data_IF_176088139102
#
_entry.id   IF_176088139102
#
_cell.length_a   1.000
_cell.length_b   1.000
_cell.length_c   1.000
_cell.angle_alpha   90.00
_cell.angle_beta   90.00
_cell.angle_gamma   90.00
#
_symmetry.space_group_name_H-M   'P 1'
#
loop_
_entity.id
_entity.type
_entity.pdbx_description
1 polymer ?
#
# COMPACT_ATOMS: atom_id res chain seq x y z
N UNK A 1 -47.41 34.17 18.55
CA UNK A 1 -46.93 34.00 17.37
C UNK A 1 -45.78 34.24 17.24
N UNK A 2 -44.52 33.59 17.54
CA UNK A 2 -43.47 33.58 17.57
C UNK A 2 -42.91 32.08 17.52
N UNK A 3 -41.83 31.99 16.37
CA UNK A 3 -41.49 31.00 16.02
C UNK A 3 -40.71 30.43 16.20
N UNK A 4 -40.07 28.57 16.29
CA UNK A 4 -39.61 27.43 16.29
C UNK A 4 -38.15 28.01 16.23
N UNK A 5 -36.79 28.40 16.79
CA UNK A 5 -35.97 27.97 16.39
C UNK A 5 -35.07 26.50 16.62
N UNK A 6 -35.57 25.66 15.42
CA UNK A 6 -34.90 24.73 15.41
C UNK A 6 -33.41 24.59 15.31
N UNK A 7 -33.18 24.09 16.67
CA UNK A 7 -31.36 23.54 16.62
C UNK A 7 -31.44 22.83 15.35
N UNK A 8 -30.28 23.25 14.27
CA UNK A 8 -30.07 21.81 13.35
C UNK A 8 -28.80 21.62 14.18
N UNK A 9 -29.01 20.23 14.77
CA UNK A 9 -28.27 19.41 14.98
C UNK A 9 -27.46 18.90 13.65
N UNK A 10 -26.52 19.70 13.02
CA UNK A 10 -26.08 18.82 12.32
C UNK A 10 -25.64 17.10 12.50
N UNK A 11 -26.30 16.48 11.76
CA UNK A 11 -25.90 15.26 11.91
C UNK A 11 -24.96 15.00 11.42
N UNK A 12 -23.55 14.67 11.93
CA UNK A 12 -22.27 13.94 11.56
C UNK A 12 -22.73 12.86 11.39
N UNK A 13 -22.96 12.48 9.97
CA UNK A 13 -23.22 11.18 9.30
C UNK A 13 -21.59 9.93 9.44
N UNK A 14 -21.79 8.77 10.41
CA UNK A 14 -20.29 8.68 10.39
C UNK A 14 -20.65 7.89 8.99
N UNK A 15 -19.77 8.58 7.80
CA UNK A 15 -19.26 7.74 7.08
C UNK A 15 -18.14 6.49 6.86
N UNK A 16 -19.09 5.24 7.73
CA UNK A 16 -18.30 4.10 7.48
C UNK A 16 -17.66 4.17 5.92
N UNK A 17 -16.45 4.60 6.23
CA UNK A 17 -15.58 3.49 4.70
C UNK A 17 -15.50 2.27 4.82
N UNK A 18 -16.02 1.71 4.51
CA UNK A 18 -15.78 0.20 4.27
C UNK A 18 -14.72 -0.59 4.07
N UNK A 19 -13.79 0.28 3.57
CA UNK A 19 -12.32 -0.22 3.17
C UNK A 19 -12.64 -0.83 1.32
N UNK A 20 -11.72 -1.23 0.70
CA UNK A 20 -11.94 -1.91 -0.57
C UNK A 20 -11.65 -3.59 -0.32
N UNK A 21 -12.20 -4.24 -0.85
CA UNK A 21 -12.14 -5.95 -0.33
C UNK A 21 -11.05 -6.37 -1.41
N UNK A 22 -10.11 -7.15 -1.29
CA UNK A 22 -8.52 -7.29 -2.14
C UNK A 22 -8.08 -9.05 -1.31
N UNK A 23 -7.07 -8.89 -1.72
CA UNK A 23 -6.17 -10.10 -1.45
C UNK A 23 -4.90 -9.69 -1.22
N UNK A 24 -4.58 -10.29 -0.05
CA UNK A 24 -2.67 -10.66 0.55
C UNK A 24 -2.32 -11.77 0.30
N UNK A 25 -1.48 -11.62 -0.48
CA UNK A 25 -0.29 -12.62 -0.99
C UNK A 25 0.77 -12.07 0.28
N UNK A 26 1.24 -13.14 1.08
CA UNK A 26 2.71 -13.56 1.54
C UNK A 26 3.72 -14.19 1.06
N UNK A 27 5.02 -14.29 0.60
CA UNK A 27 5.61 -14.61 -0.62
C UNK A 27 6.07 -15.98 0.73
N UNK A 28 6.90 -15.42 2.03
CA UNK A 28 7.56 -15.93 2.60
C UNK A 28 6.78 -16.94 3.85
N UNK A 29 5.52 -17.24 3.32
CA UNK A 29 4.26 -18.09 3.64
C UNK A 29 3.24 -18.88 3.01
N UNK A 30 3.61 -18.57 1.28
CA UNK A 30 3.18 -18.69 -0.02
C UNK A 30 1.69 -18.73 0.66
N UNK A 31 0.69 -18.18 1.60
CA UNK A 31 -0.35 -17.92 1.80
C UNK A 31 -0.83 -16.81 1.46
N UNK A 32 -2.47 -16.72 0.84
CA UNK A 32 -3.25 -15.75 0.28
C UNK A 32 -4.18 -15.70 1.25
N UNK A 33 -4.69 -14.39 1.48
CA UNK A 33 -5.44 -14.12 2.90
C UNK A 33 -6.56 -12.76 1.90
N UNK A 34 -7.81 -12.98 2.00
CA UNK A 34 -8.78 -12.18 1.69
C UNK A 34 -8.62 -10.94 2.46
N UNK A 35 -8.29 -9.90 1.77
CA UNK A 35 -7.81 -8.74 3.08
C UNK A 35 -9.18 -7.16 2.87
N UNK A 36 -9.25 -6.14 4.05
CA UNK A 36 -10.43 -5.06 3.57
C UNK A 36 -8.93 -4.00 3.88
N UNK A 37 -8.80 -3.24 2.62
CA UNK A 37 -7.31 -2.08 2.51
C UNK A 37 -8.35 -0.78 3.52
N UNK A 38 -7.88 -0.26 4.08
CA UNK A 38 -8.57 0.99 4.59
C UNK A 38 -7.58 1.97 4.87
N UNK A 39 -8.07 3.34 4.27
CA UNK A 39 -6.91 4.66 4.42
C UNK A 39 -7.05 4.64 6.24
N UNK A 40 -6.42 5.33 6.89
CA UNK A 40 -6.29 5.93 8.27
C UNK A 40 -7.66 6.66 8.26
N UNK A 41 -8.28 6.75 9.26
CA UNK A 41 -9.16 7.58 9.65
C UNK A 41 -8.93 8.91 10.10
N UNK A 42 -7.79 9.02 10.50
CA UNK A 42 -7.10 10.33 11.16
C UNK A 42 -6.54 10.96 9.28
N UNK A 43 -7.14 12.49 9.43
CA UNK A 43 -6.75 13.25 8.24
C UNK A 43 -5.63 13.69 8.18
N UNK A 44 -4.76 14.05 8.75
CA UNK A 44 -3.36 14.33 9.31
C UNK A 44 -2.45 12.92 9.00
N UNK A 45 -2.55 11.66 9.21
CA UNK A 45 -1.90 10.70 8.92
C UNK A 45 -2.26 10.38 7.04
N UNK A 46 -3.23 10.35 7.20
CA UNK A 46 -3.70 10.73 5.40
C UNK A 46 -2.56 11.69 4.48
N UNK A 47 -2.55 12.82 5.17
CA UNK A 47 -1.54 13.37 4.55
C UNK A 47 -0.40 13.10 4.78
N UNK A 48 -0.17 13.03 5.51
CA UNK A 48 1.59 11.77 5.78
C UNK A 48 1.78 11.34 5.16
N UNK A 49 0.74 9.92 4.73
CA UNK A 49 0.86 9.05 3.78
C UNK A 49 1.31 10.03 2.26
N UNK A 50 0.59 10.93 1.64
CA UNK A 50 0.32 11.44 0.50
C UNK A 50 1.68 11.79 0.69
N UNK A 51 2.11 12.76 1.15
CA UNK A 51 3.31 13.48 1.60
C UNK A 51 4.50 12.50 1.05
N UNK A 52 4.73 11.09 1.53
CA UNK A 52 5.32 10.18 1.42
C UNK A 52 5.74 9.69 0.21
N UNK A 53 4.40 9.79 -0.85
CA UNK A 53 4.23 9.26 -1.64
C UNK A 53 4.59 9.93 -2.59
N UNK A 54 4.44 11.50 -2.49
CA UNK A 54 5.15 12.64 -3.50
C UNK A 54 6.45 12.43 -3.34
N UNK A 55 6.99 12.41 -2.42
CA UNK A 55 8.71 12.85 -1.94
C UNK A 55 9.43 11.25 -2.55
N UNK A 56 8.89 10.20 -2.47
CA UNK A 56 9.32 9.01 -2.35
C UNK A 56 9.62 8.53 -1.36
N UNK A 57 10.17 9.16 0.10
CA UNK A 57 10.20 8.46 1.07
C UNK A 57 9.86 9.25 2.32
N UNK A 58 9.72 8.71 3.10
CA UNK A 58 9.63 9.28 4.51
C UNK A 58 9.28 8.56 5.66
N UNK A 59 9.00 8.82 6.94
CA UNK A 59 8.47 8.35 8.19
C UNK A 59 7.48 7.31 7.66
N UNK A 60 7.50 6.56 8.89
CA UNK A 60 5.88 5.50 8.78
C UNK A 60 4.90 6.53 9.22
N UNK A 61 4.15 6.88 8.51
CA UNK A 61 3.04 7.54 9.70
C UNK A 61 2.09 7.30 10.45
N UNK A 62 2.06 6.18 10.89
CA UNK A 62 1.14 4.75 11.52
C UNK A 62 1.53 5.08 13.22
N UNK A 63 0.82 5.22 14.17
CA UNK A 63 1.21 5.31 15.75
C UNK A 63 1.34 4.37 16.48
N UNK A 64 1.62 3.12 16.00
CA UNK A 64 2.94 2.30 16.34
C UNK A 64 3.67 2.12 15.87
N UNK A 65 4.02 2.83 14.95
CA UNK A 65 5.34 2.75 14.38
C UNK A 65 6.17 3.97 14.33
N UNK A 66 6.54 4.68 15.45
CA UNK A 66 6.96 5.98 15.68
C UNK A 66 8.46 6.12 15.58
N UNK A 67 9.36 5.48 15.68
CA UNK A 67 10.88 5.20 16.14
C UNK A 67 11.54 4.54 14.87
N UNK A 68 11.92 5.34 13.93
CA UNK A 68 13.18 4.75 12.86
C UNK A 68 12.40 4.21 11.90
N UNK A 69 11.49 3.83 11.92
CA UNK A 69 10.52 3.35 10.49
C UNK A 69 10.71 4.61 9.29
N UNK A 70 11.37 3.96 8.43
CA UNK A 70 11.13 4.77 7.05
C UNK A 70 10.34 3.65 5.80
N UNK A 71 9.46 4.41 5.10
CA UNK A 71 8.67 4.16 3.84
C UNK A 71 8.82 4.46 2.55
N UNK A 72 9.81 3.72 2.05
CA UNK A 72 10.42 4.09 0.49
C UNK A 72 9.14 3.78 -0.67
N UNK A 73 8.62 4.61 -1.44
CA UNK A 73 7.72 4.30 -2.44
C UNK A 73 7.91 4.55 -3.99
N UNK A 74 8.16 2.99 -4.81
CA UNK A 74 8.34 3.49 -6.31
C UNK A 74 6.99 3.61 -7.03
N UNK A 75 7.11 4.27 -7.61
CA UNK A 75 5.47 4.67 -8.27
C UNK A 75 6.51 4.25 -10.11
N UNK A 76 5.37 3.38 -10.68
CA UNK A 76 6.20 3.24 -12.02
C UNK A 76 5.81 4.86 -12.91
N UNK A 77 6.51 5.05 -13.99
CA UNK A 77 6.80 6.22 -14.75
C UNK A 77 6.78 5.61 -15.81
N UNK A 78 5.93 5.61 -16.97
CA UNK A 78 6.47 5.91 -18.51
C UNK A 78 6.30 7.15 -19.02
N UNK A 79 7.44 7.68 -20.25
CA UNK A 79 7.57 8.71 -20.57
C UNK A 79 6.95 10.09 -20.14
N UNK A 80 6.97 10.35 -18.87
CA UNK A 80 6.80 11.61 -17.63
C UNK A 80 5.21 11.40 -16.84
N UNK A 81 4.59 10.27 -17.70
CA UNK A 81 3.63 10.08 -17.28
C UNK A 81 3.31 8.76 -15.78
N UNK A 82 2.71 8.96 -15.06
CA UNK A 82 2.39 7.63 -13.96
C UNK A 82 1.68 6.81 -14.35
N UNK A 83 2.31 5.32 -14.31
CA UNK A 83 1.59 4.71 -15.01
C UNK A 83 0.58 4.00 -14.11
N UNK A 84 -0.82 4.01 -13.99
CA UNK A 84 -1.59 3.43 -13.15
C UNK A 84 -1.55 2.20 -13.10
N UNK A 85 -1.85 1.62 -11.77
CA UNK A 85 -2.44 0.11 -11.96
C UNK A 85 -1.18 -0.61 -10.92
N UNK A 86 -0.31 -0.19 -10.30
CA UNK A 86 0.68 -0.73 -8.74
C UNK A 86 1.20 0.20 -9.03
N UNK A 87 1.86 -0.12 -7.34
CA UNK A 87 2.94 0.53 -6.70
C UNK A 87 3.69 -0.22 -6.05
N UNK A 88 4.75 0.33 -5.74
CA UNK A 88 5.89 -1.01 -4.98
C UNK A 88 6.46 0.28 -3.44
N UNK A 89 6.53 -0.21 -2.47
CA UNK A 89 7.10 -0.03 -1.55
C UNK A 89 8.19 -1.05 -0.99
N UNK A 90 8.85 0.30 0.26
CA UNK A 90 9.57 -1.23 0.97
C UNK A 90 9.60 -0.23 2.10
N UNK A 91 9.56 -1.27 3.38
CA UNK A 91 9.62 -0.43 4.91
C UNK A 91 11.08 -1.32 5.17
N UNK A 92 11.52 -0.65 6.30
CA UNK A 92 12.67 -0.34 6.66
C UNK A 92 13.08 0.25 7.64
N UNK A 93 14.29 0.08 9.03
CA UNK A 93 14.49 0.69 9.97
C UNK A 93 15.57 1.12 10.17
N UNK A 94 15.79 2.52 10.25
CA UNK A 94 17.34 3.24 10.43
C UNK A 94 17.40 4.20 9.06
N UNK A 95 18.26 4.96 8.88
CA UNK A 95 18.77 5.84 7.64
C UNK A 95 19.13 5.03 6.30
N UNK A 96 20.08 4.23 6.78
CA UNK A 96 20.50 3.33 5.89
C UNK A 96 20.50 2.10 5.28
N UNK A 97 19.36 1.51 5.43
CA UNK A 97 19.27 -0.08 5.46
C UNK A 97 17.86 -0.07 4.42
N UNK A 98 17.82 0.99 3.28
CA UNK A 98 17.57 1.08 2.25
C UNK A 98 18.12 -0.30 0.92
N UNK A 99 18.87 -0.82 1.72
CA UNK A 99 19.71 -2.06 0.80
C UNK A 99 19.52 -3.33 1.04
N UNK A 100 18.84 -3.39 2.38
CA UNK A 100 18.05 -4.45 3.26
C UNK A 100 17.28 -4.36 3.81
N UNK A 101 15.58 -3.72 2.89
CA UNK A 101 14.64 -3.63 4.14
C UNK A 101 13.91 -4.67 4.28
N UNK A 102 13.04 -4.29 5.72
CA UNK A 102 12.49 -5.18 6.83
C UNK A 102 11.35 -6.01 5.71
N UNK A 103 10.72 -5.20 4.68
CA UNK A 103 9.91 -5.91 4.23
C UNK A 103 9.86 -5.32 2.86
N UNK A 104 9.68 -5.69 1.25
CA UNK A 104 9.14 -5.21 0.09
C UNK A 104 7.75 -5.35 0.65
N UNK A 105 6.71 -4.45 -0.52
CA UNK A 105 5.72 -4.84 -0.94
C UNK A 105 5.47 -4.03 -2.41
N UNK A 106 4.17 -4.63 -2.69
CA UNK A 106 3.45 -4.58 -4.15
C UNK A 106 1.97 -4.10 -4.40
N UNK A 107 1.70 -3.46 -4.21
CA UNK A 107 0.40 -3.59 -4.47
C UNK A 107 -0.17 -3.38 -5.84
N UNK A 108 -1.13 -3.96 -6.64
CA UNK A 108 -1.62 -3.65 -7.65
C UNK A 108 -3.37 -3.96 -8.10
N UNK A 109 -3.78 -3.28 -8.86
CA UNK A 109 -5.55 -3.19 -8.52
C UNK A 109 -6.25 -3.16 -10.16
N UNK A 110 -4.94 -3.30 -10.75
CA UNK A 110 -5.31 -3.51 -12.56
C UNK A 110 -4.68 -4.77 -12.74
N UNK A 111 -5.43 -5.53 -13.84
CA UNK A 111 -5.37 -6.98 -14.20
C UNK A 111 -4.44 -7.32 -15.14
N UNK A 112 -3.82 -6.14 -15.89
CA UNK A 112 -3.04 -6.62 -16.85
C UNK A 112 -1.33 -6.08 -15.95
N UNK A 113 -1.88 -5.88 -15.04
CA UNK A 113 -0.70 -5.38 -14.39
C UNK A 113 0.17 -6.68 -13.12
N UNK A 114 -1.19 -7.11 -12.72
CA UNK A 114 -1.08 -8.14 -12.08
C UNK A 114 -0.36 -9.34 -12.51
N UNK A 115 -0.26 -9.82 -13.71
CA UNK A 115 1.13 -10.87 -13.82
C UNK A 115 2.51 -10.43 -13.67
N UNK A 116 2.70 -8.82 -14.14
CA UNK A 116 3.98 -8.20 -14.14
C UNK A 116 4.48 -8.09 -13.10
N UNK A 117 3.41 -7.59 -12.19
CA UNK A 117 3.80 -7.74 -10.53
C UNK A 117 4.15 -9.04 -9.92
N UNK A 118 3.33 -10.02 -10.05
CA UNK A 118 3.36 -11.32 -9.47
C UNK A 118 5.08 -11.61 -9.61
N UNK A 119 5.33 -11.70 -11.39
CA UNK A 119 6.78 -11.99 -11.64
C UNK A 119 7.96 -10.85 -11.03
N UNK A 120 7.64 -9.58 -11.27
CA UNK A 120 8.72 -8.96 -10.48
C UNK A 120 8.93 -8.99 -8.86
N UNK A 121 7.95 -8.95 -8.04
CA UNK A 121 7.52 -9.40 -6.80
C UNK A 121 8.02 -10.71 -6.50
N UNK A 122 8.26 -12.33 -7.23
CA UNK A 122 8.82 -13.01 -7.01
C UNK A 122 10.62 -13.20 -7.41
N UNK A 123 10.85 -12.00 -8.73
CA UNK A 123 12.36 -11.73 -9.03
C UNK A 123 12.92 -11.01 -8.05
N UNK A 124 12.30 -10.20 -7.75
CA UNK A 124 13.16 -9.52 -6.47
C UNK A 124 13.26 -10.21 -5.01
N UNK A 125 12.03 -10.98 -4.89
CA UNK A 125 12.41 -12.01 -3.58
C UNK A 125 13.90 -12.88 -3.82
N UNK A 126 13.53 -13.74 -5.34
CA UNK A 126 14.84 -14.65 -5.64
C UNK A 126 16.13 -13.89 -5.40
N UNK A 127 16.08 -12.52 -5.72
CA UNK A 127 17.55 -11.70 -6.39
C UNK A 127 17.82 -11.20 -5.14
N UNK A 128 17.19 -10.77 -3.96
CA UNK A 128 17.35 -10.51 -2.50
C UNK A 128 17.62 -11.42 -1.46
N UNK A 129 17.45 -12.62 -1.48
CA UNK A 129 17.87 -14.25 -1.52
C UNK A 129 18.83 -14.64 -1.62
N UNK A 130 19.74 -14.45 -3.03
CA UNK A 130 20.50 -14.88 -3.84
C UNK A 130 21.77 -13.41 -3.09
N UNK A 131 21.38 -12.53 -2.80
CA UNK A 131 22.30 -11.59 -2.62
C UNK A 131 22.18 -11.14 -1.02
N UNK A 132 21.93 -11.96 -0.32
CA UNK A 132 21.39 -12.30 1.26
C UNK A 132 21.10 -10.93 1.76
N UNK A 133 20.13 -10.27 1.05
CA UNK A 133 19.30 -9.09 1.29
C UNK A 133 18.34 -9.22 2.31
N UNK A 134 17.99 -10.54 1.88
CA UNK A 134 16.37 -11.12 2.31
C UNK A 134 16.66 -12.44 2.57
N UNK A 135 16.72 -12.87 4.12
CA UNK A 135 16.89 -14.26 4.65
C UNK A 135 15.15 -14.87 5.12
N UNK A 136 14.88 -15.27 3.68
CA UNK A 136 13.37 -15.81 3.83
C UNK A 136 13.19 -17.00 5.33
N UNK A 137 12.46 -16.92 5.65
CA UNK A 137 12.11 -17.76 6.69
C UNK A 137 11.35 -19.13 6.65
N UNK A 138 11.37 -19.32 5.36
CA UNK A 138 11.02 -20.60 4.95
C UNK A 138 11.11 -20.76 2.84
N UNK A 139 11.84 -21.28 2.05
CA UNK A 139 11.63 -21.54 0.64
C UNK A 139 10.72 -20.72 -0.06
N UNK A 140 9.85 -20.09 -1.13
CA UNK A 140 9.35 -19.59 -1.56
C UNK A 140 8.32 -20.71 -2.47
N UNK A 141 7.46 -20.47 -1.92
CA UNK A 141 5.65 -21.78 -2.12
C UNK A 141 5.71 -21.45 -3.88
N UNK A 142 5.21 -22.63 -4.36
CA UNK A 142 4.61 -22.17 -5.79
C UNK A 142 3.30 -20.96 -5.72
N UNK A 143 3.25 -19.97 -6.03
CA UNK A 143 2.23 -18.77 -6.02
C UNK A 143 1.39 -18.98 -6.94
N UNK A 144 -0.42 -19.22 -6.50
CA UNK A 144 -1.51 -19.72 -7.12
C UNK A 144 -2.06 -18.35 -7.25
N UNK A 145 -2.37 -18.05 -8.67
CA UNK A 145 -3.46 -17.07 -8.76
C UNK A 145 -4.47 -16.93 -8.25
N UNK A 146 -4.87 -16.34 -7.14
CA UNK A 146 -6.27 -15.77 -6.90
C UNK A 146 -6.72 -14.65 -7.56
N UNK A 147 -8.23 -14.79 -7.98
CA UNK A 147 -8.61 -13.36 -8.67
C UNK A 147 -9.36 -12.45 -7.86
N UNK A 148 -9.02 -11.80 -6.63
CA UNK A 148 -9.49 -10.41 -6.28
C UNK A 148 -9.07 -9.63 -6.55
N UNK A 149 -8.96 -8.54 -6.95
CA UNK A 149 -7.97 -7.00 -6.83
C UNK A 149 -8.98 -6.17 -6.20
N UNK A 150 -7.85 -5.33 -5.56
CA UNK A 150 -6.73 -5.03 -5.76
C UNK A 150 -6.23 -5.92 -4.87
N UNK A 151 -4.76 -6.37 -5.25
CA UNK A 151 -3.95 -7.18 -4.36
C UNK A 151 -2.40 -7.18 -4.13
N UNK A 152 -2.25 -7.11 -2.51
CA UNK A 152 -1.30 -7.00 -1.90
C UNK A 152 -0.09 -7.90 -2.41
N UNK A 153 0.55 -7.45 -2.29
CA UNK A 153 2.14 -8.64 -2.64
C UNK A 153 3.29 -8.73 -1.44
N UNK A 154 3.88 -9.23 -0.09
CA UNK A 154 4.61 -8.48 0.46
C UNK A 154 5.18 -10.07 0.60
N UNK A 155 6.84 -9.91 1.10
CA UNK A 155 7.94 -10.39 1.14
C UNK A 155 8.30 -9.72 2.49
N UNK A 156 8.15 -10.28 3.53
CA UNK A 156 9.28 -10.24 5.06
C UNK A 156 10.79 -10.82 4.98
N UNK A 157 12.07 -9.89 4.88
CA UNK A 157 13.31 -10.01 5.73
C UNK A 157 12.95 -11.01 6.93
N UNK A 158 14.30 -11.68 7.22
CA UNK A 158 14.54 -12.06 8.29
C UNK A 158 15.78 -11.12 9.10
N UNK A 159 15.71 -10.09 9.14
CA UNK A 159 16.45 -8.77 9.46
C UNK A 159 16.42 -8.66 11.45
N UNK A 160 17.65 -8.73 12.06
CA UNK A 160 17.88 -8.09 13.29
C UNK A 160 17.18 -7.08 13.90
N UNK A 161 16.82 -6.04 12.70
CA UNK A 161 16.01 -4.71 13.05
C UNK A 161 14.85 -5.02 12.48
N UNK A 162 14.13 -6.13 12.34
CA UNK A 162 12.82 -6.39 12.46
C UNK A 162 11.98 -6.11 13.19
N UNK A 163 10.35 -6.37 13.36
CA UNK A 163 9.34 -5.78 14.08
C UNK A 163 9.72 -5.88 15.83
N UNK A 164 9.56 -5.04 16.80
CA UNK A 164 9.76 -5.30 18.12
C UNK A 164 8.32 -6.29 18.25
N UNK A 165 8.47 -6.65 19.22
CA UNK A 165 6.99 -7.46 20.18
C UNK A 165 5.77 -6.76 19.96
N UNK A 166 5.75 -5.68 20.58
CA UNK A 166 4.69 -4.64 20.74
C UNK A 166 4.48 -4.04 19.36
N UNK A 167 5.45 -4.30 18.48
CA UNK A 167 5.03 -3.37 16.56
C UNK A 167 4.20 -4.92 16.07
N UNK A 168 4.69 -6.11 16.22
CA UNK A 168 4.59 -6.96 15.34
C UNK A 168 3.05 -7.74 15.22
N UNK A 169 1.89 -7.68 16.00
CA UNK A 169 0.36 -7.46 15.77
C UNK A 169 -0.16 -6.23 15.05
N UNK A 170 0.64 -5.30 14.77
CA UNK A 170 0.24 -4.27 13.90
C UNK A 170 0.60 -4.37 12.82
N UNK A 171 1.62 -4.80 12.35
CA UNK A 171 1.97 -5.28 11.11
C UNK A 171 1.03 -5.23 10.05
N UNK A 172 0.05 -5.99 10.12
CA UNK A 172 -0.88 -6.53 8.34
C UNK A 172 -1.76 -5.08 8.42
N UNK A 173 -2.04 -4.61 9.40
CA UNK A 173 -3.12 -2.97 9.89
C UNK A 173 -2.31 -2.31 9.22
N UNK A 174 -0.76 -1.87 9.70
CA UNK A 174 -0.16 -0.91 8.68
C UNK A 174 0.29 -1.29 7.21
N UNK A 175 0.73 -2.40 6.62
CA UNK A 175 0.14 -2.82 5.74
C UNK A 175 -0.79 -2.79 4.79
N UNK A 176 -1.90 -3.31 4.93
CA UNK A 176 -2.78 -2.78 4.52
C UNK A 176 -3.66 -0.80 4.23
N UNK A 177 -2.93 -0.29 5.61
CA UNK A 177 -2.85 1.66 5.51
C UNK A 177 -2.30 2.44 3.98
N UNK A 178 -1.12 1.19 4.13
CA UNK A 178 0.11 1.61 3.37
C UNK A 178 -0.38 1.36 1.56
N UNK A 179 -0.99 -0.06 1.56
CA UNK A 179 -1.48 -0.26 0.48
C UNK A 179 -2.62 0.53 -0.07
N UNK A 180 -3.39 0.62 0.87
CA UNK A 180 -4.86 1.73 0.59
C UNK A 180 -4.48 3.05 0.19
N UNK A 181 -3.42 3.90 1.06
CA UNK A 181 -3.00 5.01 0.81
C UNK A 181 -2.00 5.45 -0.36
N UNK A 182 -1.07 4.56 -0.52
CA UNK A 182 -0.26 4.44 -1.97
C UNK A 182 -1.68 4.26 -3.09
N UNK A 183 -2.54 3.33 -2.95
CA UNK A 183 -3.29 3.03 -4.34
C UNK A 183 -4.55 4.01 -4.76
N UNK A 184 -4.97 4.90 -3.67
CA UNK A 184 -6.18 5.97 -3.78
C UNK A 184 -5.06 7.37 -4.21
N UNK A 185 -3.61 7.19 -3.78
CA UNK A 185 -2.44 8.48 -4.13
C UNK A 185 -1.87 8.11 -5.89
N UNK A 186 -1.77 7.25 -6.20
CA UNK A 186 -1.21 6.77 -7.33
C UNK A 186 -2.42 7.01 -8.51
N UNK A 187 -3.46 6.69 -8.25
CA UNK A 187 -5.09 6.71 -8.94
C UNK A 187 -5.08 8.26 -9.48
N UNK A 188 -5.40 8.99 -7.97
CA UNK A 188 -5.23 10.91 -7.88
C UNK A 188 -4.04 11.18 -8.98
N UNK A 189 -2.98 11.09 -8.69
CA UNK A 189 -1.85 11.18 -9.53
C UNK A 189 -1.96 11.01 -11.20
N UNK A 190 -2.46 9.96 -11.23
CA UNK A 190 -2.07 9.66 -12.61
C UNK A 190 -3.76 10.30 -13.40
N UNK A 191 -4.87 10.31 -12.53
CA UNK A 191 -5.95 11.21 -13.30
C UNK A 191 -5.00 12.97 -13.40
N UNK A 192 -4.78 13.12 -12.90
CA UNK A 192 -4.06 14.25 -13.16
C UNK A 192 -3.17 14.68 -13.91
N UNK A 193 -2.11 14.09 -14.01
CA UNK A 193 -1.11 13.67 -15.42
C UNK A 193 -1.91 13.15 -16.71
N UNK A 194 -2.39 12.68 -16.73
CA UNK A 194 -3.38 12.07 -18.03
C UNK A 194 -5.55 12.29 -17.65
N UNK A 195 -5.38 13.69 -17.48
CA UNK A 195 -7.12 13.88 -17.26
C UNK A 195 -7.76 12.84 -18.13
N UNK A 196 -8.97 11.87 -17.71
CA UNK A 196 -9.57 11.43 -17.93
C UNK A 196 -10.07 12.16 -19.42
N UNK A 197 -10.34 11.01 -20.50
CA UNK A 197 -10.78 11.91 -21.65
C UNK A 197 -12.20 12.40 -21.46
N UNK A 198 -12.74 13.63 -21.51
CA UNK A 198 -13.54 14.25 -21.55
C UNK A 198 -14.96 13.25 -21.67
N UNK A 199 -15.90 13.17 -20.69
CA UNK A 199 -17.07 11.95 -21.09
C UNK A 199 -17.96 12.03 -21.98
N UNK A 200 -17.78 11.83 -23.01
CA UNK A 200 -18.36 12.17 -24.06
C UNK A 200 -19.71 11.60 -24.20
N UNK A 201 -20.43 12.57 -23.54
CA UNK A 201 -22.30 12.36 -23.42
C UNK A 201 -23.05 12.06 -25.03
N UNK A 202 -22.90 10.77 -25.31
CA UNK A 202 -23.56 10.37 -26.59
C UNK A 202 -24.82 11.05 -26.14
N UNK A 203 -25.01 11.70 -26.59
CA UNK A 203 -26.33 12.38 -26.75
C UNK A 203 -27.46 10.88 -28.10
N UNK A 204 -27.94 10.26 -27.15
CA UNK A 204 -28.82 9.33 -27.64
C UNK A 204 -30.43 9.98 -27.97
#
# INVERSE_FOLDING_TARGET
MITHRATLAESVQPRDDPGISGEHLMLEEASTTNATFRVPECPETRARYRQVAQDGEGPVPHPRFRDGWRLHVDILGERRRIVDGSVFFRLFRGEDQITRPFLLGMMTWEEDMRLGALVTAAMLGSLAYEQGKVDPTDSPGEIHKTGLLPQLITLMSNTPHGLRPDEAPYLRELLHEIAACLMQEVKRRAGEVAPPPPAVKFCL
#
